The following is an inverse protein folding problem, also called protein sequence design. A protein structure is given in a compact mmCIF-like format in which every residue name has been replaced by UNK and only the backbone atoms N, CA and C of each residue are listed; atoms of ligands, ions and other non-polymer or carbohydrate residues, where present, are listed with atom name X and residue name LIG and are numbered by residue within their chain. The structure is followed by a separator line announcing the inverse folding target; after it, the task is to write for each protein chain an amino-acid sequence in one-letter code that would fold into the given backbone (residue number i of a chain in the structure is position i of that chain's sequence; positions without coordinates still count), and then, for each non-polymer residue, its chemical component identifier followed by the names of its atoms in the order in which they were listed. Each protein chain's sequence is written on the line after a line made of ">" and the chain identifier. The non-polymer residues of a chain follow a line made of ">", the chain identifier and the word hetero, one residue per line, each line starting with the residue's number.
data_IF_970747736375
#
_entry.id   IF_970747736375
#
_cell.length_a   1.000
_cell.length_b   1.000
_cell.length_c   1.000
_cell.angle_alpha   90.00
_cell.angle_beta   90.00
_cell.angle_gamma   90.00
#
_symmetry.space_group_name_H-M   'P 1'
#
loop_
_entity.id
_entity.type
_entity.pdbx_description
1 polymer ?
#
# COMPACT_ATOMS: atom_id res chain seq x y z
N UNK A 1 1.67 -11.15 3.78
CA UNK A 1 1.59 -12.33 2.71
C UNK A 1 2.96 -12.41 1.86
N UNK A 2 4.46 -12.20 2.52
CA UNK A 2 5.58 -11.76 1.83
C UNK A 2 6.21 -13.43 1.06
N UNK A 3 5.26 -14.25 2.23
CA UNK A 3 6.51 -15.67 1.97
C UNK A 3 5.69 -16.58 1.34
N UNK A 4 4.86 -16.13 -0.17
CA UNK A 4 4.21 -16.64 -1.07
C UNK A 4 4.32 -15.48 -2.67
N UNK A 5 4.79 -14.76 -2.49
CA UNK A 5 5.65 -14.04 -3.68
C UNK A 5 7.05 -13.82 -3.61
N UNK A 6 7.55 -13.93 -4.78
CA UNK A 6 8.85 -13.50 -4.91
C UNK A 6 9.01 -12.23 -6.17
N UNK A 7 9.23 -11.39 -4.88
CA UNK A 7 9.25 -9.73 -5.49
C UNK A 7 11.16 -9.46 -5.69
N UNK A 8 10.88 -9.55 -7.21
CA UNK A 8 12.23 -9.12 -7.91
C UNK A 8 12.71 -7.97 -7.19
N UNK A 9 14.28 -7.87 -6.81
CA UNK A 9 14.73 -6.83 -6.43
C UNK A 9 15.37 -5.70 -7.55
N UNK A 10 14.36 -6.10 -8.53
CA UNK A 10 14.56 -4.65 -9.59
C UNK A 10 13.70 -3.99 -9.37
N UNK A 11 12.36 -4.08 -9.02
CA UNK A 11 11.48 -3.10 -8.47
C UNK A 11 11.08 -2.19 -7.55
N UNK A 12 12.34 -1.03 -7.61
CA UNK A 12 12.42 -0.10 -6.84
C UNK A 12 10.81 0.68 -6.48
N UNK A 13 10.52 0.41 -5.33
CA UNK A 13 9.05 0.81 -5.06
C UNK A 13 8.12 -0.02 -4.64
N UNK A 14 8.39 -1.70 -4.85
CA UNK A 14 7.84 -2.64 -4.65
C UNK A 14 8.71 -3.50 -3.23
N UNK A 15 8.06 -3.40 -1.97
CA UNK A 15 8.63 -4.03 -0.91
C UNK A 15 7.73 -5.63 -0.32
N UNK A 16 8.63 -6.53 -0.27
CA UNK A 16 7.67 -7.90 0.70
C UNK A 16 6.68 -7.00 2.02
N UNK A 17 5.72 -7.64 2.80
CA UNK A 17 5.10 -7.54 3.58
C UNK A 17 4.50 -8.79 3.83
N UNK A 18 5.41 -8.88 5.48
CA UNK A 18 5.02 -10.17 5.91
C UNK A 18 3.39 -10.13 6.04
N UNK A 19 2.59 -11.57 6.09
CA UNK A 19 1.30 -11.65 6.21
C UNK A 19 1.05 -11.14 7.94
N UNK A 20 1.87 -11.08 8.91
CA UNK A 20 1.49 -11.09 9.87
C UNK A 20 1.45 -9.88 10.08
N UNK A 21 1.79 -8.91 9.43
CA UNK A 21 1.72 -7.69 9.37
C UNK A 21 0.52 -7.10 9.11
N UNK A 22 -0.18 -7.63 8.53
CA UNK A 22 -1.14 -7.30 7.61
C UNK A 22 -2.47 -7.85 8.51
N UNK A 23 -2.16 -8.63 9.32
CA UNK A 23 -3.32 -9.44 9.80
C UNK A 23 -3.66 -8.88 11.29
N UNK A 24 -4.98 -8.72 12.15
CA UNK A 24 -5.32 -8.51 13.28
C UNK A 24 -4.00 -8.36 14.59
N UNK A 25 -3.64 -6.88 15.14
CA UNK A 25 -2.89 -6.85 15.54
C UNK A 25 -1.52 -6.05 14.96
N UNK A 26 -1.45 -6.72 13.72
CA UNK A 26 -0.13 -6.29 12.93
C UNK A 26 0.22 -4.96 13.04
N UNK A 27 1.42 -4.32 12.51
CA UNK A 27 2.17 -2.90 12.40
C UNK A 27 1.00 -2.82 10.95
N UNK A 28 -0.02 -2.88 10.11
CA UNK A 28 -0.28 -2.55 9.17
C UNK A 28 -1.64 -2.78 8.97
N UNK A 29 -1.90 -3.67 10.23
CA UNK A 29 -3.85 -4.54 10.31
C UNK A 29 -4.84 -3.03 9.79
N UNK A 30 -4.45 -2.16 10.28
CA UNK A 30 -5.50 -0.60 10.49
C UNK A 30 -5.30 -0.55 8.34
N UNK A 31 -4.42 -0.58 8.26
CA UNK A 31 -4.37 -0.17 6.51
C UNK A 31 -5.28 -1.18 6.00
N UNK A 32 -5.45 -2.21 6.21
CA UNK A 32 -6.25 -3.33 5.81
C UNK A 32 -7.90 -3.24 5.77
N UNK A 33 -8.01 -2.79 7.15
CA UNK A 33 -9.32 -2.98 8.07
C UNK A 33 -10.43 -2.79 7.06
N UNK A 34 -10.41 -1.39 6.59
CA UNK A 34 -11.69 -0.71 6.07
C UNK A 34 -11.77 -0.76 4.74
N UNK A 35 -10.97 -1.12 4.43
CA UNK A 35 -10.86 -1.69 2.73
C UNK A 35 -10.97 -0.82 1.94
N UNK A 36 -11.31 0.68 2.43
CA UNK A 36 -11.42 1.86 1.39
C UNK A 36 -10.19 2.57 1.49
N UNK A 37 -9.54 3.38 0.64
CA UNK A 37 -8.68 4.46 0.64
C UNK A 37 -8.21 5.43 2.22
N UNK A 38 -7.42 5.04 2.30
CA UNK A 38 -6.83 6.28 3.84
C UNK A 38 -5.79 7.00 2.75
N UNK A 39 -6.33 8.31 3.22
CA UNK A 39 -5.57 9.94 2.54
C UNK A 39 -5.25 10.51 3.86
N UNK A 40 -4.11 10.88 3.58
CA UNK A 40 -4.01 12.41 5.31
C UNK A 40 -2.82 12.35 5.86
N UNK A 41 -1.79 13.36 6.17
CA UNK A 41 -1.02 13.41 7.26
C UNK A 41 -0.55 11.68 7.84
N UNK A 42 0.42 11.19 7.75
CA UNK A 42 1.20 10.66 8.55
C UNK A 42 1.84 11.11 9.71
N UNK A 43 1.84 10.15 10.28
CA UNK A 43 2.78 9.99 11.63
C UNK A 43 4.12 9.80 11.38
N UNK A 44 5.29 9.95 11.59
CA UNK A 44 6.52 9.63 11.75
C UNK A 44 6.73 8.06 11.27
N UNK A 45 6.06 7.58 12.80
CA UNK A 45 5.92 6.03 12.76
C UNK A 45 5.34 5.13 11.63
N UNK A 46 4.35 5.42 10.91
CA UNK A 46 3.95 4.60 10.05
C UNK A 46 4.06 5.59 8.97
N UNK A 47 4.86 6.58 8.47
CA UNK A 47 5.67 6.60 7.25
C UNK A 47 7.15 5.47 7.19
N UNK A 48 7.61 5.30 8.47
CA UNK A 48 8.77 4.95 8.23
C UNK A 48 8.24 3.59 7.95
N UNK A 49 7.16 2.32 8.09
CA UNK A 49 6.19 1.77 7.91
C UNK A 49 6.07 1.79 6.84
N UNK A 50 5.75 2.22 5.90
CA UNK A 50 5.22 2.60 4.45
C UNK A 50 6.68 2.48 3.59
N UNK A 51 7.26 3.71 3.95
CA UNK A 51 8.41 3.85 3.19
C UNK A 51 10.02 3.98 3.33
N UNK A 52 10.00 3.21 4.60
CA UNK A 52 11.22 2.99 4.88
C UNK A 52 12.40 4.34 5.14
N UNK A 53 13.23 4.07 4.33
CA UNK A 53 14.34 5.37 3.92
C UNK A 53 13.78 6.57 3.50
N UNK A 54 12.96 5.92 2.71
CA UNK A 54 12.25 7.39 1.92
C UNK A 54 11.23 7.88 2.77
N UNK A 55 10.67 7.61 3.77
CA UNK A 55 10.14 8.24 4.91
C UNK A 55 10.19 9.80 5.30
N UNK A 56 11.23 10.39 4.91
CA UNK A 56 11.48 11.59 5.18
C UNK A 56 11.28 12.75 3.98
N UNK A 57 10.90 11.85 3.10
CA UNK A 57 10.78 12.85 1.79
C UNK A 57 8.91 13.09 1.46
N UNK A 58 8.20 12.63 2.33
CA UNK A 58 6.71 12.16 2.54
C UNK A 58 6.48 12.66 3.92
N UNK A 59 5.70 13.75 3.31
CA UNK A 59 4.04 14.34 4.58
C UNK A 59 3.23 14.58 4.59
N UNK A 60 2.72 13.61 3.14
CA UNK A 60 1.65 13.34 3.32
C UNK A 60 1.10 11.91 2.06
N UNK A 61 0.30 11.03 2.33
CA UNK A 61 -0.06 9.56 1.96
C UNK A 61 -1.35 9.20 1.75
N UNK A 62 -1.35 8.49 0.49
CA UNK A 62 -2.91 7.69 0.32
C UNK A 62 -2.31 6.40 0.61
N UNK A 63 -3.25 5.37 0.98
CA UNK A 63 -3.06 4.10 1.33
C UNK A 63 -4.23 3.18 0.95
N UNK A 64 -4.22 2.16 0.11
CA UNK A 64 -5.15 1.08 -0.55
C UNK A 64 -4.39 0.00 -0.17
N UNK A 65 -5.87 -0.86 0.45
CA UNK A 65 -5.56 -2.36 0.41
C UNK A 65 -5.90 -3.07 -0.78
N UNK A 66 -4.99 -3.76 -1.88
CA UNK A 66 -5.05 -4.61 -2.97
C UNK A 66 -5.92 -5.88 -2.17
N UNK A 67 -7.35 -6.16 -2.41
CA UNK A 67 -8.34 -7.01 -2.43
C UNK A 67 -8.90 -7.57 -3.27
N UNK A 68 -7.98 -9.14 -3.69
CA UNK A 68 -9.44 -9.78 -4.85
C UNK A 68 -9.44 -10.79 -4.16
N UNK A 69 -10.83 -11.62 -3.22
CA UNK A 69 -11.00 -12.62 -3.03
C UNK A 69 -10.15 -13.11 -1.71
N UNK A 70 -8.85 -12.79 -1.72
CA UNK A 70 -7.86 -12.65 -0.91
C UNK A 70 -7.14 -11.55 -0.85
N UNK A 71 -6.42 -10.89 -0.03
CA UNK A 71 -5.26 -9.88 0.34
C UNK A 71 -4.14 -10.11 -0.33
N UNK A 72 -4.03 -8.95 -1.54
CA UNK A 72 -2.81 -9.06 -2.49
C UNK A 72 -1.20 -8.28 -1.82
N UNK A 73 -1.78 -7.13 -1.43
CA UNK A 73 -1.08 -6.18 -0.84
C UNK A 73 -1.15 -4.63 0.00
N UNK A 74 -0.71 -3.73 0.33
CA UNK A 74 -1.01 -2.84 0.59
C UNK A 74 -0.10 -2.03 -0.27
N UNK A 75 -1.19 -0.40 -1.39
CA UNK A 75 -0.67 0.37 -2.21
C UNK A 75 -0.45 1.69 -0.78
N UNK A 76 0.92 2.18 -1.22
CA UNK A 76 1.44 3.41 -0.54
C UNK A 76 2.07 4.59 -1.77
N UNK A 77 0.86 5.97 -1.48
CA UNK A 77 1.97 6.94 -2.15
C UNK A 77 2.18 7.92 -1.56
N UNK A 78 3.28 8.48 -1.24
CA UNK A 78 3.59 9.29 -0.53
C UNK A 78 4.01 10.83 -1.31
N UNK A 79 3.87 11.76 -1.12
CA UNK A 79 3.96 12.78 -1.48
C UNK A 79 4.97 14.16 -0.32
N UNK A 80 5.62 14.72 -0.99
CA UNK A 80 6.40 15.72 -0.24
C UNK A 80 5.46 16.68 0.48
N UNK A 81 4.31 17.14 -0.13
CA UNK A 81 3.55 18.08 0.44
C UNK A 81 2.30 17.59 0.93
N UNK A 82 2.07 17.66 2.02
CA UNK A 82 1.53 17.67 3.30
C UNK A 82 0.45 18.15 2.98
N UNK A 83 -0.20 18.88 1.99
CA UNK A 83 -1.37 19.29 1.72
C UNK A 83 -1.81 18.35 0.05
N UNK A 84 -0.73 17.94 -0.24
CA UNK A 84 -1.57 17.10 -1.44
C UNK A 84 -2.33 15.78 -1.52
N UNK A 85 -2.40 15.24 -0.74
CA UNK A 85 -3.60 14.25 -0.17
C UNK A 85 -4.22 14.52 1.17
N UNK A 86 -5.38 15.33 0.62
CA UNK A 86 -6.61 15.67 1.56
C UNK A 86 -7.77 14.84 1.50
N UNK A 87 -8.22 14.71 2.75
CA UNK A 87 -9.69 13.85 2.87
C UNK A 87 -10.70 14.53 2.03
N UNK A 88 -10.22 15.59 1.62
CA UNK A 88 -11.49 16.49 0.91
C UNK A 88 -11.06 16.19 -0.65
N UNK A 89 -10.32 15.74 -1.68
CA UNK A 89 -10.05 15.58 -2.58
C UNK A 89 -10.75 13.96 -2.89
N UNK A 90 -11.17 13.92 -4.05
CA UNK A 90 -12.03 12.67 -4.46
C UNK A 90 -10.67 11.85 -4.52
N UNK A 91 -10.74 10.81 -3.88
CA UNK A 91 -10.00 9.37 -3.73
C UNK A 91 -10.49 8.37 -5.20
N UNK A 92 -11.94 8.29 -6.24
CA UNK A 92 -12.53 8.18 -7.06
C UNK A 92 -11.08 7.65 -8.10
N UNK A 93 -10.32 8.17 -8.72
CA UNK A 93 -8.90 8.26 -9.05
C UNK A 93 -8.13 7.08 -8.66
N UNK A 94 -7.22 7.36 -7.32
CA UNK A 94 -6.71 5.87 -6.18
C UNK A 94 -7.52 4.85 -6.39
N UNK A 95 -8.99 5.09 -6.31
CA UNK A 95 -9.31 3.34 -6.44
C UNK A 95 -9.69 2.77 -7.80
N UNK A 96 -9.90 3.52 -8.68
CA UNK A 96 -9.52 3.07 -10.11
C UNK A 96 -8.65 2.27 -10.02
N UNK A 97 -7.38 3.10 -10.00
CA UNK A 97 -6.01 2.46 -10.08
C UNK A 97 -6.24 1.11 -8.78
N UNK A 98 -6.37 1.34 -8.22
CA UNK A 98 -5.96 -0.06 -6.61
C UNK A 98 -7.19 -1.08 -7.55
N UNK A 99 -8.54 -0.95 -7.97
CA UNK A 99 -8.77 -2.21 -9.19
C UNK A 99 -8.24 -2.52 -10.06
N UNK A 100 -7.34 -1.54 -10.88
CA UNK A 100 -6.36 -1.88 -12.25
C UNK A 100 -6.02 -3.11 -11.32
N UNK A 101 -5.13 -2.65 -10.30
CA UNK A 101 -3.87 -3.03 -9.88
C UNK A 101 -4.15 -4.55 -9.49
N UNK A 102 -5.39 -4.72 -8.53
CA UNK A 102 -6.18 -5.65 -7.67
C UNK A 102 -6.59 -7.07 -8.54
N UNK A 103 -6.40 -6.22 -10.51
CA UNK A 103 -7.03 -7.30 -11.88
C UNK A 103 -5.93 -8.00 -12.39
N UNK A 104 -4.86 -6.94 -12.32
CA UNK A 104 -3.41 -7.29 -12.98
C UNK A 104 -2.76 -8.03 -11.80
N UNK A 105 -2.47 -8.45 -10.72
CA UNK A 105 -1.74 -8.74 -9.82
C UNK A 105 -1.77 -10.36 -9.97
N UNK A 106 -3.03 -10.60 -9.58
CA UNK A 106 -3.06 -12.28 -10.07
C UNK A 106 -2.25 -12.90 -11.29
N UNK A 107 -2.49 -11.84 -12.00
CA UNK A 107 -1.69 -12.86 -13.35
C UNK A 107 -0.31 -12.40 -12.80
N UNK A 108 0.03 -11.29 -12.49
CA UNK A 108 1.42 -11.28 -12.57
C UNK A 108 1.80 -12.23 -11.54
N UNK A 109 1.71 -12.58 -10.41
CA UNK A 109 1.90 -13.30 -9.66
C UNK A 109 2.24 -14.91 -10.04
N UNK A 110 0.96 -15.06 -10.79
CA UNK A 110 0.93 -16.71 -10.71
C UNK A 110 2.01 -17.05 -12.29
N UNK A 111 2.87 -15.82 -12.38
CA UNK A 111 3.99 -16.38 -13.94
C UNK A 111 4.47 -16.40 -13.41
N UNK A 112 4.87 -17.63 -12.36
CA UNK A 112 5.68 -18.69 -12.43
C UNK A 112 5.59 -20.09 -13.17
N UNK A 113 5.80 -19.80 -14.49
CA UNK A 113 6.39 -21.05 -15.17
C UNK A 113 8.08 -21.29 -15.22
#
# INVERSE_FOLDING_TARGET
>A
LSDQFNVPDSVALVKPISAKDLKEGGSLAHAISDKEPWVGRVTADRKKQLFGKESKAVESCATLALIRGHTYGLLALGHPDATHFQSSQDTLFLEHIGEALAMILPRLLNQDH
#
